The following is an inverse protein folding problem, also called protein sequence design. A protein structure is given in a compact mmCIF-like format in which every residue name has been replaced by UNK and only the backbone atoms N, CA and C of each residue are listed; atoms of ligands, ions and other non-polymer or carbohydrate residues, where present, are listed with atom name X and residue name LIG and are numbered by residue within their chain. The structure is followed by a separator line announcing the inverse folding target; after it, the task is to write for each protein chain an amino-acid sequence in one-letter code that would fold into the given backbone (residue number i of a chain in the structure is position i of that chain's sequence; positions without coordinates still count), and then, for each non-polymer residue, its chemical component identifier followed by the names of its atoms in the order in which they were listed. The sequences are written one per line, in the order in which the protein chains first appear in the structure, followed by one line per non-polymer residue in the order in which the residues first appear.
data_IF_141861509055
#
_entry.id   IF_141861509055
#
_cell.length_a   1.000
_cell.length_b   1.000
_cell.length_c   1.000
_cell.angle_alpha   90.00
_cell.angle_beta   90.00
_cell.angle_gamma   90.00
#
_symmetry.space_group_name_H-M   'P 1'
#
loop_
_entity.id
_entity.type
_entity.pdbx_description
1 polymer ?
#
# COMPACT_ATOMS: atom_id res chain seq x y z
N UNK A 1 -9.82 -14.16 4.26
CA UNK A 1 -8.53 -13.77 4.55
C UNK A 1 -8.71 -13.26 5.54
N UNK A 2 -7.65 -13.66 6.85
CA UNK A 2 -6.82 -12.82 8.07
C UNK A 2 -6.44 -11.81 7.77
N UNK A 3 -6.39 -10.64 8.08
CA UNK A 3 -5.01 -9.41 8.08
C UNK A 3 -4.81 -9.54 9.25
N UNK A 4 -3.20 -9.45 9.01
CA UNK A 4 -2.16 -9.86 10.07
C UNK A 4 -1.67 -8.00 10.24
N UNK A 5 -1.53 -7.49 11.06
CA UNK A 5 -0.98 -6.12 11.21
C UNK A 5 0.68 -5.95 11.85
N UNK A 6 1.98 -5.75 11.34
CA UNK A 6 2.99 -6.03 11.85
C UNK A 6 3.09 -4.52 11.82
N UNK A 7 3.14 -3.75 13.07
CA UNK A 7 3.94 -1.81 12.88
C UNK A 7 5.57 -1.53 12.82
N UNK A 8 5.89 -0.95 12.06
CA UNK A 8 6.80 -0.57 11.50
C UNK A 8 7.96 -0.31 12.75
N UNK A 9 8.64 -0.38 13.28
CA UNK A 9 9.79 -0.27 14.90
C UNK A 9 10.16 0.81 14.50
N UNK A 10 10.20 1.80 13.27
CA UNK A 10 10.88 2.81 13.09
C UNK A 10 10.22 3.75 11.76
N UNK A 11 9.09 4.05 12.63
CA UNK A 11 8.12 5.26 12.11
C UNK A 11 8.92 6.26 11.72
N UNK A 12 8.39 7.20 10.77
CA UNK A 12 8.80 8.26 10.70
C UNK A 12 8.18 9.15 11.60
N UNK A 13 9.17 10.17 12.56
CA UNK A 13 8.77 10.97 13.36
C UNK A 13 7.75 11.59 13.07
N UNK A 14 7.01 12.46 14.18
CA UNK A 14 5.89 13.68 13.79
C UNK A 14 6.61 14.27 13.24
N UNK A 15 7.24 15.21 13.84
CA UNK A 15 7.92 16.76 12.88
C UNK A 15 7.85 16.18 11.56
N UNK A 16 8.92 15.28 11.35
CA UNK A 16 8.77 14.93 9.87
C UNK A 16 7.76 14.42 8.95
N UNK A 17 6.94 13.87 9.43
CA UNK A 17 5.57 13.51 8.70
C UNK A 17 5.00 15.26 8.63
N UNK A 18 5.02 15.67 9.45
CA UNK A 18 4.59 17.12 9.41
C UNK A 18 5.10 18.08 8.33
N UNK A 19 6.18 18.17 8.06
CA UNK A 19 7.65 18.75 6.90
C UNK A 19 6.93 17.54 6.00
N UNK A 20 6.52 16.54 5.83
CA UNK A 20 6.16 16.28 4.31
C UNK A 20 4.86 16.52 3.92
N UNK A 21 3.80 16.42 5.09
CA UNK A 21 2.32 17.01 4.76
C UNK A 21 2.28 18.72 4.21
N UNK A 22 3.51 19.41 4.59
CA UNK A 22 3.87 20.93 3.87
C UNK A 22 3.88 20.62 2.42
N UNK A 23 4.74 19.86 1.96
CA UNK A 23 4.85 20.13 0.73
C UNK A 23 4.90 18.40 0.14
N UNK A 24 3.61 17.94 0.41
CA UNK A 24 3.48 16.39 -0.10
C UNK A 24 4.49 15.85 -1.84
N UNK A 25 3.93 16.89 -2.48
CA UNK A 25 4.06 16.74 -3.91
C UNK A 25 2.93 15.61 -4.38
N UNK A 26 3.20 14.27 -5.72
CA UNK A 26 2.61 13.31 -5.94
C UNK A 26 3.21 12.45 -6.07
N UNK A 27 3.62 11.52 -5.23
CA UNK A 27 3.88 10.50 -5.00
C UNK A 27 5.37 10.18 -4.67
N UNK A 28 5.66 11.10 -3.84
CA UNK A 28 7.06 11.32 -3.42
C UNK A 28 7.35 10.90 -2.19
N UNK A 29 6.17 10.87 -1.62
CA UNK A 29 6.87 10.44 0.27
C UNK A 29 5.66 9.35 0.17
N UNK A 30 5.85 7.93 0.66
CA UNK A 30 5.28 6.72 1.33
C UNK A 30 5.06 6.91 2.63
N UNK A 31 3.77 6.27 3.11
CA UNK A 31 3.44 5.88 4.64
C UNK A 31 4.54 4.86 5.38
N UNK A 32 4.57 4.71 6.13
CA UNK A 32 5.30 3.98 7.37
C UNK A 32 5.15 2.21 7.13
N UNK A 33 3.56 1.71 6.28
CA UNK A 33 3.17 0.69 6.16
C UNK A 33 2.74 0.68 4.77
N UNK A 34 2.88 -0.91 4.25
CA UNK A 34 2.17 -1.27 3.05
C UNK A 34 1.47 -2.07 3.13
N UNK A 35 0.74 -2.63 2.58
CA UNK A 35 0.14 -3.96 2.98
C UNK A 35 0.02 -5.16 1.73
N UNK A 36 -0.08 -6.18 1.89
CA UNK A 36 1.07 -7.33 0.88
C UNK A 36 0.21 -8.37 0.99
N UNK A 37 -0.26 -9.31 -0.10
CA UNK A 37 -0.45 -10.49 0.04
C UNK A 37 -0.17 -11.10 -0.90
N UNK A 38 -0.18 -12.74 -1.39
CA UNK A 38 1.07 -13.46 -1.98
C UNK A 38 -0.16 -14.22 -2.84
N UNK A 39 -0.35 -14.44 -4.04
CA UNK A 39 -0.17 -15.69 -4.36
C UNK A 39 -0.01 -16.89 -4.88
N UNK A 40 -0.03 -18.24 -4.96
CA UNK A 40 0.63 -18.94 -5.95
C UNK A 40 -0.82 -19.88 -6.13
N UNK A 41 -0.86 -21.02 -7.52
CA UNK A 41 -1.51 -21.49 -7.77
C UNK A 41 -2.60 -22.83 -7.03
N UNK A 42 -1.57 -23.51 -6.23
CA UNK A 42 -1.66 -24.14 -5.46
C UNK A 42 -2.88 -23.92 -4.19
N UNK A 43 -2.79 -22.75 -3.65
CA UNK A 43 -3.09 -22.39 -2.51
C UNK A 43 -4.70 -21.16 -2.57
N UNK A 44 -4.22 -19.94 -3.84
CA UNK A 44 -4.49 -19.04 -4.41
C UNK A 44 -4.03 -17.65 -3.19
N UNK A 45 -5.17 -16.84 -2.75
CA UNK A 45 -4.44 -16.16 -2.19
C UNK A 45 -3.91 -16.09 -0.76
N UNK A 46 -3.56 -15.52 -0.09
CA UNK A 46 -2.93 -16.06 1.16
C UNK A 46 -3.55 -15.06 1.77
N UNK A 47 -3.32 -14.89 3.21
CA UNK A 47 -3.66 -13.90 4.27
C UNK A 47 -3.07 -12.50 3.90
N UNK A 48 -3.78 -11.53 4.28
CA UNK A 48 -3.31 -10.50 4.21
C UNK A 48 -2.52 -10.00 5.65
N UNK A 49 -0.91 -9.36 4.87
CA UNK A 49 -0.44 -8.45 5.75
C UNK A 49 0.00 -7.25 5.64
N UNK A 50 -0.58 -6.52 6.63
CA UNK A 50 0.07 -4.70 6.85
C UNK A 50 1.81 -4.50 7.75
N UNK A 51 2.41 -5.09 6.48
CA UNK A 51 3.68 -4.47 6.90
C UNK A 51 4.53 -3.20 7.35
N UNK A 52 5.93 -3.13 8.08
CA UNK A 52 6.60 -1.98 7.25
C UNK A 52 6.75 -1.64 6.18
N UNK A 53 6.71 -0.32 5.24
CA UNK A 53 6.98 0.02 3.98
C UNK A 53 8.10 -0.06 3.63
N UNK A 54 9.22 -0.76 3.02
CA UNK A 54 10.53 -1.47 2.47
C UNK A 54 10.29 -2.24 1.41
N UNK A 55 11.62 -2.24 0.46
CA UNK A 55 11.98 -3.11 -0.60
C UNK A 55 11.02 -4.19 -0.77
N UNK A 56 10.81 -4.23 -1.98
CA UNK A 56 10.23 -5.81 -2.42
C UNK A 56 11.90 -7.05 -2.99
N UNK A 57 11.63 -8.70 -2.23
CA UNK A 57 12.49 -9.10 -2.93
C UNK A 57 11.57 -9.94 -4.23
N UNK A 58 12.30 -9.62 -4.52
CA UNK A 58 11.75 -10.53 -6.37
C UNK A 58 12.84 -11.65 -7.11
N UNK A 59 13.21 -12.44 -7.49
CA UNK A 59 13.69 -13.41 -8.56
C UNK A 59 13.98 -12.41 -9.62
N UNK A 60 14.95 -12.13 -9.85
CA UNK A 60 15.24 -11.57 -11.03
C UNK A 60 15.05 -12.16 -12.19
N UNK A 61 14.29 -13.35 -12.48
CA UNK A 61 13.55 -13.42 -13.72
C UNK A 61 12.09 -13.37 -13.88
N UNK A 62 11.84 -12.42 -12.25
CA UNK A 62 10.24 -12.38 -12.29
C UNK A 62 9.47 -11.78 -13.38
N UNK A 63 8.19 -12.66 -13.67
CA UNK A 63 7.46 -12.00 -15.26
C UNK A 63 7.74 -10.18 -15.00
N UNK A 64 7.26 -9.60 -13.97
CA UNK A 64 6.56 -8.54 -13.84
C UNK A 64 8.29 -7.42 -14.72
N UNK A 65 9.56 -8.14 -14.99
CA UNK A 65 10.76 -7.48 -15.36
C UNK A 65 10.75 -7.71 -16.58
N UNK A 66 10.31 -8.92 -16.91
CA UNK A 66 10.53 -9.57 -18.60
C UNK A 66 9.54 -9.02 -19.45
N UNK A 67 8.32 -8.99 -19.23
CA UNK A 67 7.44 -9.27 -19.52
C UNK A 67 5.91 -8.65 -19.40
N UNK A 68 6.49 -7.34 -18.32
CA UNK A 68 5.13 -6.25 -17.97
C UNK A 68 3.60 -7.04 -17.37
N UNK A 69 3.95 -8.15 -16.64
CA UNK A 69 2.63 -8.96 -15.97
C UNK A 69 1.93 -8.34 -15.46
N UNK A 70 1.62 -7.05 -15.15
CA UNK A 70 1.39 -6.40 -13.61
C UNK A 70 -0.19 -5.45 -14.60
N UNK A 71 -0.76 -5.14 -13.11
CA UNK A 71 -1.75 -3.91 -12.94
C UNK A 71 -1.44 -3.58 -12.19
N UNK A 72 -2.44 -2.11 -12.14
CA UNK A 72 -2.23 -0.76 -10.97
C UNK A 72 -3.15 -0.51 -10.66
N UNK A 73 -4.05 -0.14 -9.32
CA UNK A 73 -5.07 1.10 -9.36
C UNK A 73 -4.97 2.55 -8.86
N UNK A 74 -5.55 3.18 -8.84
CA UNK A 74 -5.46 4.29 -8.17
C UNK A 74 -6.77 5.20 -7.76
N UNK A 75 -6.93 5.37 -6.29
CA UNK A 75 -8.17 5.72 -5.61
C UNK A 75 -7.33 6.85 -4.72
N UNK A 76 -8.04 7.55 -3.95
CA UNK A 76 -7.76 8.29 -2.74
C UNK A 76 -8.62 8.25 -1.50
N UNK A 77 -7.68 8.70 -0.35
CA UNK A 77 -8.64 8.79 0.90
C UNK A 77 -8.65 10.69 1.51
N UNK A 78 -9.73 10.65 1.99
CA UNK A 78 -9.77 12.11 2.38
C UNK A 78 -10.39 12.39 3.78
N UNK A 79 -9.50 13.52 4.25
CA UNK A 79 -9.88 13.24 6.09
C UNK A 79 -11.26 14.32 5.90
N UNK A 80 -12.31 13.93 7.03
CA UNK A 80 -13.82 14.77 6.64
C UNK A 80 -13.53 16.28 7.73
N UNK A 81 -14.30 16.44 7.91
CA UNK A 81 -14.72 17.75 8.99
C UNK A 81 -15.09 17.07 10.58
N UNK A 82 -16.07 16.24 9.88
CA UNK A 82 -16.29 15.28 11.31
C UNK A 82 -15.15 14.55 11.96
N UNK A 83 -14.13 14.47 11.25
CA UNK A 83 -12.78 13.47 12.01
C UNK A 83 -12.61 12.22 10.78
N UNK A 84 -13.82 12.01 10.48
CA UNK A 84 -13.94 10.43 9.52
C UNK A 84 -12.98 10.25 8.48
N UNK A 85 -12.85 9.18 8.25
CA UNK A 85 -12.12 9.24 6.30
C UNK A 85 -12.82 8.62 5.69
N UNK A 86 -13.08 9.64 4.23
CA UNK A 86 -13.54 8.51 3.64
C UNK A 86 -12.73 8.51 2.37
N UNK A 87 -13.47 7.37 1.20
CA UNK A 87 -13.39 7.02 -0.20
C UNK A 87 -14.19 7.29 -0.96
N UNK A 88 -13.60 7.93 -2.23
CA UNK A 88 -14.75 8.02 -2.91
C UNK A 88 -14.86 6.58 -4.17
N UNK A 89 -15.90 6.26 -4.27
CA UNK A 89 -16.50 4.80 -5.12
C UNK A 89 -15.17 3.77 -5.13
N UNK A 90 -14.77 3.48 -3.52
CA UNK A 90 -13.68 2.32 -3.87
C UNK A 90 -13.86 0.89 -4.48
N UNK A 91 -14.79 0.89 -4.98
CA UNK A 91 -15.83 0.18 -4.99
C UNK A 91 -15.87 -0.38 -6.75
N UNK A 92 -16.14 0.82 -7.21
CA UNK A 92 -15.55 0.68 -8.90
C UNK A 92 -14.07 0.83 -9.32
N UNK A 93 -13.36 1.11 -8.21
CA UNK A 93 -11.82 0.89 -8.52
C UNK A 93 -11.30 -0.90 -8.19
N UNK A 94 -12.00 -1.09 -7.46
CA UNK A 94 -12.26 -2.72 -6.97
C UNK A 94 -12.74 -3.59 -8.00
N UNK A 95 -13.86 -2.92 -8.96
CA UNK A 95 -14.37 -4.06 -9.92
C UNK A 95 -13.48 -3.97 -11.37
N UNK A 96 -12.49 -2.76 -11.61
CA UNK A 96 -12.10 -2.77 -13.15
C UNK A 96 -10.68 -3.48 -12.88
#
# INVERSE_FOLDING_TARGET
MKITVSPSSNPISPTQRDQYLEEPGFGKYFTDHMAVAEWNQASGWSDLTISAYGPLNLDPAAMVFHYGQEIFEGMKAYYQPDGSIALFRPDANALR
#
